data_IF_856574848444
#
_entry.id   IF_856574848444
#
_cell.length_a   1.000
_cell.length_b   1.000
_cell.length_c   1.000
_cell.angle_alpha   90.00
_cell.angle_beta   90.00
_cell.angle_gamma   90.00
#
_symmetry.space_group_name_H-M   'P 1'
#
loop_
_entity.id
_entity.type
_entity.pdbx_description
1 polymer ?
2 non-polymer ?
3 non-polymer ?
4 non-polymer ?
5 water ?
#
# COMPACT_ATOMS: atom_id res chain seq x y z
N UNK A 16 36.01 20.00 -1.99
CA UNK A 16 34.88 20.08 -1.00
C UNK A 16 33.66 19.27 -1.42
N UNK A 17 33.46 19.09 -2.74
CA UNK A 17 32.32 18.30 -3.26
C UNK A 17 32.62 17.77 -4.67
N UNK A 18 31.71 16.90 -5.14
CA UNK A 18 31.88 16.11 -6.36
C UNK A 18 31.01 14.87 -6.29
N UNK A 19 30.14 14.65 -7.29
CA UNK A 19 28.98 13.75 -7.15
C UNK A 19 29.32 12.40 -6.48
N UNK A 20 28.64 12.10 -5.37
CA UNK A 20 28.76 10.77 -4.74
C UNK A 20 28.07 9.73 -5.63
N UNK A 21 28.44 8.47 -5.44
CA UNK A 21 27.93 7.37 -6.26
C UNK A 21 27.75 6.13 -5.39
N UNK A 22 26.75 5.32 -5.75
CA UNK A 22 26.46 4.07 -5.05
C UNK A 22 26.13 3.01 -6.09
N UNK A 23 26.79 1.86 -6.00
CA UNK A 23 26.56 0.71 -6.88
C UNK A 23 26.45 1.20 -8.33
N UNK A 24 27.39 2.06 -8.72
CA UNK A 24 27.45 2.58 -10.07
C UNK A 24 26.63 3.85 -10.24
N UNK A 25 25.45 3.92 -9.64
CA UNK A 25 24.53 5.05 -9.81
C UNK A 25 25.20 6.35 -9.36
N UNK A 26 25.03 7.41 -10.16
CA UNK A 26 25.24 8.76 -9.63
C UNK A 26 24.23 8.98 -8.50
N UNK A 27 24.63 9.57 -7.39
CA UNK A 27 23.67 10.06 -6.37
C UNK A 27 23.95 11.53 -6.08
N UNK A 28 23.14 12.37 -6.69
CA UNK A 28 23.49 13.74 -6.96
C UNK A 28 22.69 14.66 -6.05
N UNK A 29 23.03 14.63 -4.76
CA UNK A 29 22.11 15.14 -3.73
C UNK A 29 22.85 16.07 -2.77
N UNK A 30 24.08 16.45 -3.11
CA UNK A 30 24.89 17.25 -2.22
C UNK A 30 24.71 18.72 -2.48
N UNK A 31 25.25 19.59 -1.63
CA UNK A 31 26.05 19.18 -0.44
C UNK A 31 25.25 18.83 0.82
N UNK A 32 23.93 18.95 0.78
CA UNK A 32 23.15 18.81 2.00
C UNK A 32 23.28 17.37 2.52
N UNK A 33 23.22 16.41 1.61
CA UNK A 33 23.14 15.02 1.97
C UNK A 33 24.42 14.30 1.53
N UNK A 34 25.09 13.67 2.50
CA UNK A 34 26.42 13.07 2.27
C UNK A 34 26.48 11.66 2.88
N UNK A 35 27.65 11.03 2.74
CA UNK A 35 27.93 9.77 3.43
C UNK A 35 26.82 8.77 3.07
N UNK A 36 26.58 8.60 1.77
CA UNK A 36 25.47 7.76 1.34
C UNK A 36 25.84 6.30 1.57
N UNK A 37 24.82 5.48 1.77
CA UNK A 37 24.98 4.05 1.89
C UNK A 37 23.76 3.34 1.29
N UNK A 38 24.01 2.26 0.56
CA UNK A 38 22.97 1.51 -0.14
C UNK A 38 22.00 0.89 0.88
N UNK A 39 20.71 0.90 0.54
CA UNK A 39 19.66 0.22 1.30
C UNK A 39 18.99 -0.84 0.41
N UNK A 40 18.45 -0.41 -0.73
CA UNK A 40 17.66 -1.30 -1.57
C UNK A 40 17.55 -0.76 -2.98
N UNK A 41 16.83 -1.51 -3.80
CA UNK A 41 16.69 -1.17 -5.20
C UNK A 41 15.39 -1.80 -5.68
N UNK A 42 14.88 -1.35 -6.82
CA UNK A 42 13.67 -1.90 -7.43
C UNK A 42 13.34 -1.21 -8.74
N UNK A 43 12.19 -1.53 -9.34
CA UNK A 43 11.76 -0.89 -10.60
C UNK A 43 11.80 0.65 -10.48
N UNK A 44 11.30 1.13 -9.34
CA UNK A 44 11.30 2.57 -8.98
C UNK A 44 12.68 3.21 -9.14
N UNK A 45 13.76 2.47 -8.86
CA UNK A 45 15.13 3.01 -8.86
C UNK A 45 15.91 2.58 -7.61
N UNK A 46 16.63 3.51 -6.98
CA UNK A 46 17.50 3.12 -5.87
C UNK A 46 17.23 4.00 -4.64
N UNK A 47 17.20 3.36 -3.47
CA UNK A 47 17.08 4.02 -2.15
C UNK A 47 18.41 3.86 -1.39
N UNK A 48 18.85 4.96 -0.78
CA UNK A 48 20.07 4.98 0.02
C UNK A 48 19.73 5.56 1.40
N UNK A 49 20.63 5.35 2.37
CA UNK A 49 20.67 6.21 3.55
C UNK A 49 21.73 7.29 3.32
N UNK A 50 21.47 8.45 3.91
CA UNK A 50 22.31 9.63 3.73
C UNK A 50 22.26 10.45 5.02
N UNK A 51 23.36 11.12 5.33
CA UNK A 51 23.42 12.07 6.44
C UNK A 51 22.93 13.44 5.95
N UNK A 52 21.93 13.96 6.63
CA UNK A 52 21.35 15.26 6.33
C UNK A 52 22.10 16.29 7.14
N UNK A 53 22.87 17.14 6.46
CA UNK A 53 23.78 18.08 7.13
C UNK A 53 23.03 19.27 7.73
N UNK A 54 21.74 19.43 7.47
CA UNK A 54 20.95 20.54 8.06
C UNK A 54 20.28 20.05 9.35
N UNK A 55 19.66 18.88 9.30
CA UNK A 55 18.90 18.37 10.45
C UNK A 55 19.79 17.43 11.28
N UNK A 56 20.98 17.12 10.80
CA UNK A 56 21.97 16.33 11.53
C UNK A 56 21.40 14.95 11.88
N UNK A 57 20.69 14.36 10.95
CA UNK A 57 20.18 12.99 11.12
C UNK A 57 20.36 12.23 9.80
N UNK A 58 20.42 10.92 9.88
CA UNK A 58 20.49 10.16 8.67
C UNK A 58 19.04 10.04 8.18
N UNK A 59 18.88 10.05 6.85
CA UNK A 59 17.59 10.02 6.17
C UNK A 59 17.63 8.91 5.11
N UNK A 60 16.46 8.59 4.55
CA UNK A 60 16.34 7.82 3.31
C UNK A 60 16.25 8.79 2.12
N UNK A 61 16.91 8.41 1.03
CA UNK A 61 16.80 9.13 -0.24
C UNK A 61 16.64 8.12 -1.36
N UNK A 62 15.62 8.30 -2.20
CA UNK A 62 15.42 7.45 -3.36
C UNK A 62 15.58 8.26 -4.64
N UNK A 63 16.35 7.69 -5.57
CA UNK A 63 16.57 8.26 -6.88
C UNK A 63 15.55 7.69 -7.87
N UNK A 64 14.73 8.56 -8.42
CA UNK A 64 13.74 8.21 -9.43
C UNK A 64 14.16 8.83 -10.77
N UNK A 65 14.09 8.03 -11.82
CA UNK A 65 14.48 8.43 -13.16
C UNK A 65 13.38 8.03 -14.15
N UNK A 66 12.24 8.73 -14.10
CA UNK A 66 11.02 8.29 -14.79
C UNK A 66 10.74 8.94 -16.16
N UNK A 67 11.56 9.86 -16.61
CA UNK A 67 11.13 10.68 -17.75
C UNK A 67 11.19 9.84 -19.04
N UNK A 68 11.27 8.52 -18.90
CA UNK A 68 11.33 7.55 -20.01
C UNK A 68 9.93 7.30 -20.60
N UNK A 69 9.01 6.73 -19.81
CA UNK A 69 7.62 6.59 -20.27
C UNK A 69 6.66 7.18 -19.22
N UNK A 70 5.48 7.59 -19.71
CA UNK A 70 4.58 8.43 -18.92
C UNK A 70 3.86 7.62 -17.84
N UNK A 71 4.08 6.31 -17.79
CA UNK A 71 3.54 5.55 -16.67
C UNK A 71 4.43 5.80 -15.43
N UNK A 72 5.74 5.88 -15.61
CA UNK A 72 6.66 6.14 -14.49
C UNK A 72 6.43 7.55 -13.95
N UNK A 73 6.27 8.52 -14.85
CA UNK A 73 5.93 9.85 -14.43
C UNK A 73 4.60 9.94 -13.71
N UNK A 74 3.61 9.15 -14.13
CA UNK A 74 2.31 9.12 -13.46
C UNK A 74 2.47 8.64 -12.02
N UNK A 75 3.20 7.54 -11.83
CA UNK A 75 3.36 6.97 -10.49
C UNK A 75 4.18 7.92 -9.61
N UNK A 76 5.12 8.64 -10.22
CA UNK A 76 5.95 9.66 -9.55
C UNK A 76 5.09 10.85 -9.12
N UNK A 77 4.23 11.34 -10.01
CA UNK A 77 3.30 12.41 -9.66
C UNK A 77 2.35 12.00 -8.53
N UNK A 78 1.74 10.80 -8.58
CA UNK A 78 0.82 10.40 -7.49
C UNK A 78 1.58 10.34 -6.16
N UNK A 79 2.73 9.70 -6.18
CA UNK A 79 3.55 9.57 -4.98
C UNK A 79 3.77 10.97 -4.38
N UNK A 80 4.26 11.90 -5.19
CA UNK A 80 4.65 13.22 -4.67
C UNK A 80 3.42 14.01 -4.20
N UNK A 81 2.40 14.13 -5.04
CA UNK A 81 1.21 14.94 -4.67
C UNK A 81 0.55 14.39 -3.40
N UNK A 82 0.37 13.07 -3.31
CA UNK A 82 -0.32 12.46 -2.19
C UNK A 82 0.53 12.62 -0.92
N UNK A 83 1.82 12.31 -0.98
CA UNK A 83 2.59 12.28 0.26
C UNK A 83 2.85 13.70 0.77
N UNK A 84 2.95 14.68 -0.12
CA UNK A 84 3.12 16.06 0.31
C UNK A 84 1.84 16.57 0.99
N UNK A 85 0.66 16.06 0.63
CA UNK A 85 -0.60 16.60 1.17
C UNK A 85 -0.95 15.88 2.49
N UNK A 86 -0.61 14.60 2.61
CA UNK A 86 -0.87 13.84 3.80
C UNK A 86 0.13 14.22 4.89
N UNK A 87 -0.38 14.23 6.14
CA UNK A 87 0.45 14.42 7.31
C UNK A 87 -0.09 13.54 8.44
N UNK A 88 0.54 12.42 8.66
CA UNK A 88 0.02 11.42 9.62
C UNK A 88 1.17 10.56 10.12
N UNK A 89 1.14 10.21 11.41
CA UNK A 89 2.21 9.44 12.04
C UNK A 89 2.42 8.07 11.39
N UNK A 90 1.36 7.49 10.77
CA UNK A 90 1.44 6.13 10.24
C UNK A 90 1.52 6.17 8.72
N UNK A 91 1.91 7.33 8.14
CA UNK A 91 2.13 7.44 6.75
C UNK A 91 3.49 8.12 6.54
N UNK A 92 4.34 7.52 5.71
CA UNK A 92 5.62 8.11 5.41
C UNK A 92 5.45 9.50 4.75
N UNK A 93 6.28 10.42 5.17
CA UNK A 93 6.26 11.76 4.61
C UNK A 93 7.27 11.90 3.47
N UNK A 94 7.30 13.09 2.90
CA UNK A 94 8.39 13.58 2.08
C UNK A 94 8.99 14.78 2.81
N UNK A 95 10.28 14.71 3.14
CA UNK A 95 11.01 15.79 3.83
C UNK A 95 11.62 16.78 2.85
N UNK A 96 11.97 16.33 1.64
CA UNK A 96 12.72 17.18 0.70
C UNK A 96 12.65 16.53 -0.65
N UNK A 97 12.76 17.31 -1.71
CA UNK A 97 12.91 16.74 -3.06
C UNK A 97 14.03 17.50 -3.76
N UNK A 98 14.96 16.75 -4.36
CA UNK A 98 16.11 17.31 -5.09
C UNK A 98 15.86 17.08 -6.58
N UNK A 99 15.95 18.13 -7.36
CA UNK A 99 16.08 17.99 -8.78
C UNK A 99 16.79 19.24 -9.31
N UNK A 100 17.12 19.23 -10.60
CA UNK A 100 17.81 20.34 -11.29
C UNK A 100 16.97 21.62 -11.24
N UNK A 101 17.62 22.78 -11.37
CA UNK A 101 16.89 24.04 -11.30
C UNK A 101 16.00 24.34 -12.52
N UNK A 102 16.22 23.67 -13.65
CA UNK A 102 15.41 23.91 -14.85
C UNK A 102 14.85 22.58 -15.33
N UNK A 103 13.76 22.64 -16.12
CA UNK A 103 13.12 21.42 -16.67
C UNK A 103 14.11 20.74 -17.63
N UNK A 104 14.74 21.55 -18.44
CA UNK A 104 15.81 21.12 -19.36
C UNK A 104 16.76 20.17 -18.63
N UNK A 105 17.31 20.65 -17.51
CA UNK A 105 18.45 20.00 -16.86
C UNK A 105 17.97 18.84 -15.97
N UNK A 106 16.66 18.76 -15.69
CA UNK A 106 16.11 17.78 -14.76
C UNK A 106 15.97 16.42 -15.45
N UNK A 107 16.66 15.43 -14.92
CA UNK A 107 16.65 14.04 -15.45
C UNK A 107 16.27 13.06 -14.33
N UNK A 108 16.65 13.38 -13.08
CA UNK A 108 16.32 12.53 -11.98
C UNK A 108 15.56 13.36 -10.97
N UNK A 109 14.81 12.69 -10.14
CA UNK A 109 14.17 13.31 -9.00
C UNK A 109 14.60 12.52 -7.76
N UNK A 110 15.19 13.18 -6.77
CA UNK A 110 15.48 12.48 -5.52
C UNK A 110 14.48 12.89 -4.44
N UNK A 111 13.88 11.89 -3.80
CA UNK A 111 12.87 12.12 -2.79
C UNK A 111 13.43 11.70 -1.43
N UNK A 112 13.45 12.65 -0.51
CA UNK A 112 14.06 12.42 0.80
C UNK A 112 12.94 12.13 1.82
N UNK A 113 13.11 11.08 2.61
CA UNK A 113 12.07 10.61 3.54
C UNK A 113 12.72 10.17 4.87
N UNK A 114 11.95 10.13 5.94
CA UNK A 114 12.44 9.57 7.21
C UNK A 114 13.05 8.19 7.03
N UNK A 115 14.19 7.98 7.70
CA UNK A 115 14.87 6.71 7.64
C UNK A 115 14.14 5.73 8.58
N UNK A 116 13.92 4.51 8.11
CA UNK A 116 13.30 3.48 8.99
C UNK A 116 14.28 2.32 9.13
N UNK A 117 13.94 1.28 9.91
CA UNK A 117 14.90 0.18 10.13
C UNK A 117 14.68 -0.93 9.10
N UNK A 118 13.42 -1.27 8.80
CA UNK A 118 13.11 -2.42 8.02
C UNK A 118 11.70 -2.24 7.42
N UNK A 119 11.22 -3.29 6.77
CA UNK A 119 9.79 -3.33 6.42
C UNK A 119 9.18 -4.65 6.84
N UNK A 120 7.85 -4.75 6.78
CA UNK A 120 7.16 -5.95 7.35
C UNK A 120 7.45 -7.21 6.50
N UNK A 121 7.72 -7.03 5.23
CA UNK A 121 8.11 -8.16 4.37
C UNK A 121 9.45 -8.76 4.86
N UNK A 122 10.46 -7.92 5.01
CA UNK A 122 11.79 -8.39 5.48
C UNK A 122 11.66 -8.99 6.88
N UNK A 123 10.88 -8.37 7.74
CA UNK A 123 10.73 -8.80 9.14
C UNK A 123 10.04 -10.19 9.19
N UNK A 124 8.98 -10.37 8.41
CA UNK A 124 8.21 -11.63 8.40
C UNK A 124 9.03 -12.80 7.85
N UNK A 125 10.03 -12.52 7.02
CA UNK A 125 10.80 -13.62 6.45
C UNK A 125 11.76 -14.18 7.53
N UNK A 126 12.07 -13.38 8.56
CA UNK A 126 13.07 -13.75 9.59
C UNK A 126 12.48 -13.90 11.02
N UNK A 127 11.37 -13.26 11.35
CA UNK A 127 10.97 -13.03 12.77
C UNK A 127 9.54 -13.48 13.06
N UNK A 128 9.38 -14.22 14.15
CA UNK A 128 8.05 -14.54 14.71
C UNK A 128 7.48 -13.27 15.35
N UNK A 129 6.22 -12.95 15.08
CA UNK A 129 5.59 -11.82 15.79
C UNK A 129 4.83 -12.36 17.00
N UNK A 130 5.03 -11.76 18.18
CA UNK A 130 4.17 -11.98 19.36
C UNK A 130 2.76 -11.48 19.03
N UNK A 131 1.74 -11.97 19.73
CA UNK A 131 0.37 -11.47 19.49
C UNK A 131 0.30 -9.97 19.81
N UNK A 132 1.05 -9.47 20.78
CA UNK A 132 1.08 -8.03 21.05
C UNK A 132 1.65 -7.18 19.87
N UNK A 133 2.62 -7.73 19.16
CA UNK A 133 3.18 -7.06 17.99
C UNK A 133 2.15 -7.03 16.84
N UNK A 134 1.50 -8.17 16.64
CA UNK A 134 0.54 -8.33 15.58
C UNK A 134 -0.54 -7.27 15.77
N UNK A 135 -1.02 -7.19 16.99
CA UNK A 135 -2.11 -6.28 17.36
C UNK A 135 -1.68 -4.81 17.17
N UNK A 136 -0.51 -4.42 17.66
CA UNK A 136 0.00 -3.06 17.48
C UNK A 136 0.21 -2.68 16.00
N UNK A 137 0.72 -3.62 15.20
CA UNK A 137 1.01 -3.36 13.81
C UNK A 137 -0.34 -3.15 13.10
N UNK A 138 -1.28 -4.06 13.36
CA UNK A 138 -2.59 -3.98 12.73
C UNK A 138 -3.27 -2.66 13.12
N UNK A 139 -3.20 -2.31 14.41
CA UNK A 139 -3.78 -1.05 14.86
C UNK A 139 -3.19 0.08 13.99
N UNK A 140 -1.86 0.14 13.85
CA UNK A 140 -1.22 1.30 13.16
C UNK A 140 -1.56 1.32 11.66
N UNK A 141 -1.63 0.13 11.07
CA UNK A 141 -2.04 -0.01 9.70
C UNK A 141 -3.42 0.62 9.53
N UNK A 142 -4.36 0.24 10.38
CA UNK A 142 -5.76 0.70 10.23
C UNK A 142 -5.88 2.20 10.55
N UNK A 143 -5.10 2.67 11.50
CA UNK A 143 -5.12 4.07 11.90
C UNK A 143 -4.67 4.92 10.70
N UNK A 144 -3.62 4.48 10.00
CA UNK A 144 -3.14 5.16 8.80
C UNK A 144 -4.18 5.09 7.70
N UNK A 145 -4.75 3.92 7.53
CA UNK A 145 -5.73 3.75 6.46
C UNK A 145 -7.00 4.57 6.70
N UNK A 146 -7.38 4.79 7.96
CA UNK A 146 -8.50 5.64 8.27
C UNK A 146 -8.24 7.03 7.68
N UNK A 147 -7.06 7.56 7.92
CA UNK A 147 -6.70 8.85 7.37
C UNK A 147 -6.75 8.79 5.84
N UNK A 148 -6.14 7.78 5.25
CA UNK A 148 -6.13 7.72 3.75
C UNK A 148 -7.56 7.72 3.18
N UNK A 149 -8.40 6.79 3.68
CA UNK A 149 -9.78 6.67 3.24
C UNK A 149 -10.57 7.93 3.55
N UNK A 150 -10.30 8.61 4.68
CA UNK A 150 -11.00 9.86 4.99
C UNK A 150 -10.71 10.92 3.92
N UNK A 151 -9.64 10.76 3.14
CA UNK A 151 -9.26 11.75 2.10
C UNK A 151 -9.80 11.30 0.73
N UNK A 152 -10.65 10.27 0.77
CA UNK A 152 -11.26 9.65 -0.41
C UNK A 152 -10.18 9.03 -1.30
N UNK A 153 -9.08 8.60 -0.72
CA UNK A 153 -7.98 7.98 -1.47
C UNK A 153 -7.94 6.47 -1.16
N UNK A 154 -7.61 5.69 -2.15
CA UNK A 154 -7.35 4.29 -2.02
C UNK A 154 -5.87 4.06 -2.29
N UNK A 155 -5.22 3.27 -1.43
CA UNK A 155 -3.80 2.97 -1.58
C UNK A 155 -3.58 2.00 -2.75
N UNK A 156 -4.34 0.91 -2.72
CA UNK A 156 -4.47 -0.06 -3.85
C UNK A 156 -3.22 -0.94 -4.02
N UNK A 157 -2.25 -0.87 -3.13
CA UNK A 157 -1.20 -1.84 -3.15
C UNK A 157 -0.63 -2.17 -1.75
N UNK A 158 -1.51 -2.31 -0.79
CA UNK A 158 -1.07 -2.66 0.57
C UNK A 158 -0.55 -4.10 0.56
N UNK A 159 0.60 -4.24 1.21
CA UNK A 159 1.28 -5.51 1.31
C UNK A 159 2.40 -5.28 2.34
N UNK A 160 2.96 -6.36 2.89
CA UNK A 160 4.03 -6.24 3.87
C UNK A 160 5.20 -5.34 3.41
N UNK A 161 5.69 -5.47 2.17
CA UNK A 161 6.84 -4.67 1.69
C UNK A 161 6.51 -3.17 1.69
N UNK A 162 5.23 -2.79 1.78
CA UNK A 162 4.87 -1.38 1.74
C UNK A 162 4.54 -0.88 3.14
N UNK A 163 5.03 -1.58 4.16
CA UNK A 163 4.85 -1.17 5.55
C UNK A 163 6.24 -1.06 6.20
N UNK A 164 6.66 0.17 6.45
CA UNK A 164 7.98 0.47 7.09
C UNK A 164 7.86 0.42 8.61
N UNK A 165 8.94 -0.06 9.27
CA UNK A 165 9.06 -0.17 10.72
C UNK A 165 10.39 0.43 11.18
N UNK A 166 10.33 1.22 12.22
CA UNK A 166 11.56 1.73 12.91
C UNK A 166 11.89 0.77 14.05
N UNK A 167 12.93 1.14 14.81
CA UNK A 167 13.56 0.21 15.75
C UNK A 167 12.61 -0.10 16.92
N UNK A 168 11.58 0.73 17.12
CA UNK A 168 10.64 0.61 18.24
C UNK A 168 9.25 0.21 17.70
N UNK A 169 9.25 -0.37 16.52
CA UNK A 169 8.04 -0.92 15.91
C UNK A 169 6.94 0.10 15.56
N UNK A 170 7.29 1.37 15.40
CA UNK A 170 6.31 2.32 14.87
C UNK A 170 6.23 2.00 13.36
N UNK A 171 5.02 2.05 12.83
CA UNK A 171 4.73 1.62 11.49
C UNK A 171 4.26 2.82 10.65
N UNK A 172 4.73 2.86 9.40
CA UNK A 172 4.34 3.88 8.39
C UNK A 172 4.04 3.22 7.03
N UNK A 173 2.88 3.51 6.47
CA UNK A 173 2.50 3.05 5.15
C UNK A 173 3.30 3.83 4.11
N UNK A 174 3.88 3.14 3.13
CA UNK A 174 4.62 3.77 2.04
C UNK A 174 4.11 3.33 0.67
N UNK A 175 4.60 3.97 -0.37
CA UNK A 175 4.32 3.72 -1.80
C UNK A 175 2.88 3.99 -2.27
N UNK A 176 2.61 5.23 -2.65
CA UNK A 176 1.29 5.63 -3.14
C UNK A 176 1.26 5.74 -4.68
N UNK A 177 2.25 5.12 -5.36
CA UNK A 177 2.34 5.17 -6.78
C UNK A 177 1.15 4.53 -7.48
N UNK A 178 0.43 3.61 -6.84
CA UNK A 178 -0.76 3.02 -7.49
C UNK A 178 -2.06 3.56 -6.89
N UNK A 179 -2.01 4.59 -6.05
CA UNK A 179 -3.23 5.09 -5.40
C UNK A 179 -4.19 5.72 -6.42
N UNK A 180 -5.45 5.78 -6.01
CA UNK A 180 -6.48 6.40 -6.82
C UNK A 180 -7.46 7.11 -5.88
N UNK A 181 -8.17 8.09 -6.42
CA UNK A 181 -9.33 8.58 -5.68
C UNK A 181 -10.49 7.60 -5.84
N UNK A 182 -11.19 7.31 -4.73
CA UNK A 182 -12.29 6.36 -4.77
C UNK A 182 -13.36 6.85 -5.77
N UNK A 183 -13.99 5.89 -6.44
CA UNK A 183 -15.03 6.16 -7.39
C UNK A 183 -15.94 4.94 -7.42
N UNK A 184 -16.72 4.74 -6.35
CA UNK A 184 -17.58 3.53 -6.22
C UNK A 184 -18.61 3.40 -7.34
N UNK A 185 -19.17 4.50 -7.85
CA UNK A 185 -20.14 4.45 -8.94
C UNK A 185 -19.60 3.92 -10.26
N UNK A 186 -18.29 3.87 -10.42
CA UNK A 186 -17.69 3.36 -11.66
C UNK A 186 -16.79 2.15 -11.40
N UNK A 187 -17.12 1.34 -10.39
CA UNK A 187 -16.25 0.23 -10.03
C UNK A 187 -16.50 -1.05 -10.87
N UNK A 188 -17.64 -1.14 -11.54
CA UNK A 188 -18.05 -2.39 -12.18
C UNK A 188 -17.33 -2.55 -13.53
N UNK A 189 -17.01 -3.81 -13.82
CA UNK A 189 -16.33 -4.20 -15.04
C UNK A 189 -16.58 -5.70 -15.28
N UNK A 190 -15.91 -6.17 -16.32
CA UNK A 190 -16.06 -7.51 -16.76
C UNK A 190 -15.15 -8.46 -16.05
N UNK A 191 -15.37 -9.71 -16.42
CA UNK A 191 -14.70 -10.87 -15.82
C UNK A 191 -13.28 -10.98 -16.40
N UNK A 192 -12.35 -11.25 -15.51
CA UNK A 192 -10.94 -11.36 -15.82
C UNK A 192 -10.45 -10.06 -16.50
N UNK A 193 -10.86 -8.90 -15.99
CA UNK A 193 -10.34 -7.59 -16.46
C UNK A 193 -8.94 -7.41 -15.85
N UNK A 194 -7.96 -7.06 -16.67
CA UNK A 194 -6.56 -7.03 -16.19
C UNK A 194 -6.41 -5.99 -15.08
N UNK A 195 -5.39 -6.20 -14.24
CA UNK A 195 -5.19 -5.38 -13.06
C UNK A 195 -3.70 -5.28 -12.73
N UNK A 196 -3.32 -4.21 -12.03
CA UNK A 196 -1.89 -3.87 -11.85
C UNK A 196 -1.39 -4.24 -10.43
N UNK A 197 -2.17 -4.00 -9.38
CA UNK A 197 -1.74 -4.19 -7.94
C UNK A 197 -1.36 -5.65 -7.61
N UNK A 198 -0.69 -5.90 -6.46
CA UNK A 198 0.10 -7.16 -6.22
C UNK A 198 -0.81 -8.37 -5.95
N UNK A 199 -0.52 -9.44 -6.67
CA UNK A 199 -1.51 -10.55 -6.88
C UNK A 199 -2.01 -11.13 -5.55
N UNK A 200 -1.11 -11.50 -4.64
CA UNK A 200 -1.49 -12.21 -3.40
C UNK A 200 -2.44 -11.37 -2.52
N UNK A 201 -2.51 -10.06 -2.71
CA UNK A 201 -3.27 -9.11 -1.85
C UNK A 201 -4.53 -8.59 -2.58
N UNK A 202 -4.85 -9.14 -3.75
CA UNK A 202 -6.02 -8.73 -4.56
C UNK A 202 -7.28 -9.43 -4.08
N UNK A 203 -8.28 -8.64 -3.78
CA UNK A 203 -9.59 -9.14 -3.34
C UNK A 203 -10.24 -9.93 -4.49
N UNK A 204 -11.12 -10.88 -4.13
CA UNK A 204 -11.61 -11.76 -5.14
C UNK A 204 -12.35 -11.01 -6.24
N UNK A 205 -13.03 -9.90 -5.86
CA UNK A 205 -13.89 -9.20 -6.82
C UNK A 205 -13.07 -8.59 -7.95
N UNK A 206 -11.76 -8.38 -7.76
CA UNK A 206 -10.88 -7.85 -8.86
C UNK A 206 -10.98 -8.80 -10.05
N UNK A 207 -10.95 -10.12 -9.80
CA UNK A 207 -10.90 -11.08 -10.89
C UNK A 207 -12.29 -11.29 -11.52
N UNK A 208 -13.33 -10.79 -10.85
CA UNK A 208 -14.71 -11.06 -11.17
C UNK A 208 -15.37 -9.84 -11.78
N UNK A 209 -15.43 -8.71 -11.09
CA UNK A 209 -16.25 -7.62 -11.66
C UNK A 209 -15.89 -6.23 -11.13
N UNK A 210 -14.68 -6.04 -10.59
CA UNK A 210 -14.34 -4.81 -9.90
C UNK A 210 -13.05 -4.23 -10.51
N UNK A 211 -13.07 -2.91 -10.68
CA UNK A 211 -11.92 -2.13 -11.12
C UNK A 211 -11.02 -1.73 -9.94
N UNK A 212 -11.42 -2.02 -8.70
CA UNK A 212 -10.61 -1.68 -7.51
C UNK A 212 -10.65 -0.20 -7.11
N UNK A 213 -11.80 0.41 -7.33
CA UNK A 213 -12.07 1.81 -7.08
C UNK A 213 -12.93 2.00 -5.83
N UNK A 214 -13.06 0.98 -4.96
CA UNK A 214 -13.82 1.08 -3.73
C UNK A 214 -12.85 0.83 -2.55
N UNK A 215 -13.14 1.46 -1.42
CA UNK A 215 -12.35 1.36 -0.19
C UNK A 215 -12.16 -0.08 0.31
N UNK A 216 -13.14 -0.94 0.04
CA UNK A 216 -13.10 -2.34 0.39
C UNK A 216 -11.95 -3.11 -0.27
N UNK A 217 -11.34 -2.59 -1.34
CA UNK A 217 -10.18 -3.24 -1.96
C UNK A 217 -9.01 -3.25 -0.94
N UNK A 218 -8.91 -2.18 -0.18
CA UNK A 218 -7.78 -1.99 0.73
C UNK A 218 -7.96 -2.83 1.98
N UNK A 219 -9.20 -2.92 2.44
CA UNK A 219 -9.47 -3.72 3.60
C UNK A 219 -9.13 -5.19 3.32
N UNK A 220 -9.44 -5.66 2.14
CA UNK A 220 -9.03 -7.02 1.75
C UNK A 220 -7.53 -7.22 1.96
N UNK A 221 -6.74 -6.26 1.45
CA UNK A 221 -5.33 -6.37 1.46
C UNK A 221 -4.86 -6.45 2.91
N UNK A 222 -5.46 -5.64 3.79
CA UNK A 222 -5.07 -5.60 5.18
C UNK A 222 -5.38 -6.96 5.82
N UNK A 223 -6.55 -7.53 5.50
CA UNK A 223 -6.89 -8.87 5.92
C UNK A 223 -5.79 -9.86 5.57
N UNK A 224 -5.33 -9.83 4.32
CA UNK A 224 -4.25 -10.71 3.88
C UNK A 224 -2.96 -10.49 4.71
N UNK A 225 -2.71 -9.24 5.08
CA UNK A 225 -1.52 -8.86 5.85
C UNK A 225 -1.63 -9.47 7.25
N UNK A 226 -2.83 -9.35 7.84
CA UNK A 226 -3.08 -9.87 9.15
C UNK A 226 -2.83 -11.39 9.16
N UNK A 227 -3.40 -12.09 8.19
CA UNK A 227 -3.18 -13.56 8.06
C UNK A 227 -1.67 -13.88 8.00
N UNK A 228 -0.97 -13.09 7.23
CA UNK A 228 0.43 -13.30 6.98
C UNK A 228 1.25 -13.05 8.27
N UNK A 229 0.83 -12.13 9.11
CA UNK A 229 1.47 -11.83 10.41
C UNK A 229 1.24 -13.00 11.37
N UNK A 230 0.12 -13.70 11.23
CA UNK A 230 -0.20 -14.81 12.09
C UNK A 230 0.68 -16.03 11.79
N UNK A 231 1.14 -16.26 10.56
CA UNK A 231 1.81 -17.54 10.20
C UNK A 231 3.15 -17.33 9.48
N UNK A 232 3.52 -16.08 9.22
CA UNK A 232 4.68 -15.73 8.40
C UNK A 232 4.57 -16.29 6.97
N UNK A 233 3.39 -16.58 6.47
CA UNK A 233 3.28 -17.11 5.12
C UNK A 233 2.14 -16.34 4.48
N UNK A 234 2.23 -16.02 3.19
CA UNK A 234 1.07 -15.37 2.58
C UNK A 234 -0.09 -16.36 2.60
N UNK A 235 -1.29 -15.87 2.80
CA UNK A 235 -2.45 -16.73 2.98
C UNK A 235 -2.96 -17.22 1.61
N UNK A 236 -2.89 -16.38 0.59
CA UNK A 236 -3.37 -16.71 -0.78
C UNK A 236 -2.26 -16.49 -1.83
N UNK A 237 -1.25 -17.37 -1.86
CA UNK A 237 -0.13 -17.22 -2.79
C UNK A 237 -0.35 -17.82 -4.19
N UNK A 238 -1.27 -17.21 -4.95
CA UNK A 238 -1.58 -17.67 -6.29
C UNK A 238 -0.44 -17.39 -7.27
N UNK A 239 -0.33 -18.23 -8.29
CA UNK A 239 0.80 -18.16 -9.25
C UNK A 239 0.37 -17.49 -10.57
N UNK A 240 -0.85 -16.99 -10.65
CA UNK A 240 -1.31 -16.28 -11.84
C UNK A 240 -2.74 -15.77 -11.62
N UNK A 241 -3.18 -14.95 -12.56
CA UNK A 241 -4.37 -14.13 -12.36
C UNK A 241 -5.52 -14.95 -11.76
N UNK A 242 -6.06 -15.96 -12.47
CA UNK A 242 -7.23 -16.71 -11.99
C UNK A 242 -6.83 -17.65 -10.84
N UNK A 243 -5.59 -18.18 -10.85
CA UNK A 243 -5.13 -19.01 -9.70
C UNK A 243 -5.37 -18.33 -8.37
N UNK A 244 -5.26 -17.00 -8.36
CA UNK A 244 -5.49 -16.18 -7.15
C UNK A 244 -6.90 -16.42 -6.61
N UNK A 245 -7.91 -16.33 -7.47
CA UNK A 245 -9.30 -16.56 -7.04
C UNK A 245 -9.44 -17.97 -6.45
N UNK A 246 -8.76 -18.95 -7.04
CA UNK A 246 -8.93 -20.32 -6.65
C UNK A 246 -8.31 -20.52 -5.24
N UNK A 247 -7.18 -19.88 -4.91
CA UNK A 247 -6.68 -19.92 -3.55
C UNK A 247 -7.71 -19.29 -2.61
N UNK A 248 -8.32 -18.19 -3.01
CA UNK A 248 -9.23 -17.49 -2.11
C UNK A 248 -10.42 -18.41 -1.82
N UNK A 249 -10.98 -18.99 -2.87
CA UNK A 249 -12.16 -19.86 -2.69
C UNK A 249 -11.79 -21.15 -1.96
N UNK A 250 -10.52 -21.56 -2.03
CA UNK A 250 -10.04 -22.76 -1.34
C UNK A 250 -10.19 -22.65 0.17
N UNK A 251 -10.13 -21.42 0.69
CA UNK A 251 -10.18 -21.16 2.09
C UNK A 251 -11.58 -20.62 2.47
N UNK A 252 -12.13 -19.63 1.74
CA UNK A 252 -13.47 -19.08 2.12
C UNK A 252 -14.60 -20.09 1.82
N UNK A 253 -14.36 -21.02 0.90
CA UNK A 253 -15.35 -21.91 0.39
C UNK A 253 -16.19 -21.25 -0.69
N UNK A 254 -17.13 -22.02 -1.24
CA UNK A 254 -18.06 -21.51 -2.24
C UNK A 254 -18.85 -20.33 -1.68
N UNK A 255 -18.99 -19.26 -2.48
CA UNK A 255 -19.91 -18.19 -2.10
C UNK A 255 -21.39 -18.61 -2.02
N UNK A 256 -22.08 -17.97 -1.09
CA UNK A 256 -23.50 -18.16 -0.87
C UNK A 256 -24.31 -17.70 -2.08
N UNK A 257 -25.55 -18.18 -2.14
CA UNK A 257 -26.50 -17.79 -3.19
C UNK A 257 -26.60 -16.26 -3.24
N UNK A 258 -26.71 -15.66 -2.06
CA UNK A 258 -26.91 -14.23 -1.93
C UNK A 258 -25.68 -13.51 -2.48
N UNK A 259 -24.50 -13.98 -2.12
CA UNK A 259 -23.27 -13.34 -2.59
C UNK A 259 -23.11 -13.48 -4.09
N UNK A 260 -23.49 -14.62 -4.62
CA UNK A 260 -23.45 -14.89 -6.04
C UNK A 260 -24.45 -13.99 -6.78
N UNK A 261 -25.63 -13.80 -6.19
CA UNK A 261 -26.69 -13.00 -6.82
C UNK A 261 -26.23 -11.55 -6.99
N UNK A 262 -25.41 -11.07 -6.05
CA UNK A 262 -24.81 -9.74 -6.18
C UNK A 262 -23.89 -9.54 -7.40
N UNK A 263 -23.35 -10.64 -7.95
CA UNK A 263 -22.53 -10.54 -9.16
C UNK A 263 -23.46 -10.61 -10.37
N UNK A 264 -23.81 -9.47 -10.97
CA UNK A 264 -24.80 -9.48 -12.06
C UNK A 264 -24.14 -9.91 -13.38
N UNK A 265 -22.86 -9.66 -13.52
CA UNK A 265 -22.12 -9.97 -14.74
C UNK A 265 -22.17 -11.49 -15.02
N UNK A 266 -22.65 -11.93 -16.16
CA UNK A 266 -22.94 -13.37 -16.33
C UNK A 266 -21.67 -14.22 -16.44
N UNK A 267 -20.63 -13.69 -17.07
CA UNK A 267 -19.42 -14.47 -17.24
C UNK A 267 -18.82 -14.74 -15.84
N UNK A 268 -18.83 -13.77 -14.95
CA UNK A 268 -18.28 -13.92 -13.60
C UNK A 268 -19.14 -14.89 -12.79
N UNK A 269 -20.46 -14.67 -12.90
CA UNK A 269 -21.41 -15.47 -12.10
C UNK A 269 -21.36 -16.93 -12.59
N UNK A 270 -21.33 -17.19 -13.88
CA UNK A 270 -21.37 -18.54 -14.38
C UNK A 270 -20.04 -19.27 -14.13
N UNK A 271 -18.95 -18.53 -14.03
CA UNK A 271 -17.68 -19.14 -13.69
C UNK A 271 -17.83 -19.75 -12.30
N UNK A 272 -18.35 -18.96 -11.36
CA UNK A 272 -18.40 -19.40 -9.99
C UNK A 272 -19.37 -20.58 -9.85
N UNK A 273 -20.47 -20.56 -10.61
CA UNK A 273 -21.46 -21.66 -10.60
C UNK A 273 -20.87 -22.94 -11.19
N UNK A 274 -19.84 -22.82 -12.03
CA UNK A 274 -19.21 -23.97 -12.68
C UNK A 274 -18.34 -24.76 -11.68
N UNK A 275 -17.95 -24.18 -10.56
CA UNK A 275 -16.95 -24.78 -9.66
C UNK A 275 -17.61 -25.78 -8.70
N UNK A 276 -16.95 -26.91 -8.42
CA UNK A 276 -17.45 -27.83 -7.41
C UNK A 276 -17.63 -27.10 -6.07
N UNK A 277 -18.61 -27.54 -5.30
CA UNK A 277 -18.81 -26.97 -3.98
C UNK A 277 -17.48 -27.10 -3.24
N UNK A 278 -17.06 -26.07 -2.50
CA UNK A 278 -15.90 -26.13 -1.61
C UNK A 278 -16.34 -25.59 -0.25
N UNK A 279 -15.93 -26.27 0.82
CA UNK A 279 -16.24 -25.84 2.17
C UNK A 279 -15.21 -24.84 2.67
N UNK A 280 -15.67 -24.01 3.57
CA UNK A 280 -14.84 -23.07 4.28
C UNK A 280 -13.84 -23.83 5.15
N UNK A 281 -12.61 -23.37 5.13
CA UNK A 281 -11.57 -23.81 6.05
C UNK A 281 -11.67 -22.89 7.27
N UNK A 282 -11.91 -23.45 8.46
CA UNK A 282 -12.00 -22.64 9.67
C UNK A 282 -10.70 -21.92 10.01
N UNK A 283 -10.83 -20.69 10.36
CA UNK A 283 -9.65 -19.84 10.64
C UNK A 283 -8.82 -20.47 11.78
N UNK A 284 -9.50 -21.05 12.77
CA UNK A 284 -8.84 -21.56 13.98
C UNK A 284 -8.02 -22.82 13.63
N UNK A 285 -8.33 -23.48 12.50
CA UNK A 285 -7.54 -24.63 12.02
C UNK A 285 -6.35 -24.11 11.17
N UNK A 286 -6.51 -23.01 10.47
CA UNK A 286 -5.39 -22.44 9.74
C UNK A 286 -4.42 -21.75 10.72
N UNK A 287 -4.96 -21.10 11.77
CA UNK A 287 -4.15 -20.30 12.69
C UNK A 287 -4.44 -20.80 14.12
N UNK A 288 -3.99 -22.01 14.43
CA UNK A 288 -4.34 -22.57 15.75
C UNK A 288 -3.68 -21.84 16.93
N UNK A 289 -2.68 -20.99 16.67
CA UNK A 289 -2.04 -20.23 17.77
C UNK A 289 -2.63 -18.82 17.88
N UNK A 290 -3.54 -18.43 16.96
CA UNK A 290 -4.01 -17.06 16.93
C UNK A 290 -4.97 -16.74 18.09
N UNK A 291 -4.96 -15.47 18.45
CA UNK A 291 -5.97 -14.89 19.32
C UNK A 291 -7.34 -15.03 18.65
N UNK A 292 -8.34 -15.50 19.39
CA UNK A 292 -9.65 -15.69 18.79
C UNK A 292 -10.24 -14.35 18.33
N UNK A 293 -10.02 -13.26 19.04
CA UNK A 293 -10.50 -11.95 18.60
C UNK A 293 -9.85 -11.55 17.27
N UNK A 294 -8.52 -11.80 17.12
CA UNK A 294 -7.85 -11.59 15.83
C UNK A 294 -8.57 -12.34 14.70
N UNK A 295 -8.94 -13.61 14.93
CA UNK A 295 -9.50 -14.39 13.83
C UNK A 295 -10.92 -13.88 13.52
N UNK A 296 -11.60 -13.28 14.49
CA UNK A 296 -12.94 -12.75 14.21
C UNK A 296 -12.81 -11.53 13.31
N UNK A 297 -11.87 -10.65 13.65
CA UNK A 297 -11.63 -9.50 12.79
C UNK A 297 -11.13 -9.98 11.41
N UNK A 298 -10.22 -10.97 11.38
CA UNK A 298 -9.70 -11.49 10.09
C UNK A 298 -10.88 -11.91 9.18
N UNK A 299 -11.82 -12.65 9.78
CA UNK A 299 -13.00 -13.11 9.05
C UNK A 299 -13.76 -11.97 8.39
N UNK A 300 -13.91 -10.89 9.14
CA UNK A 300 -14.69 -9.75 8.71
C UNK A 300 -13.94 -8.94 7.65
N UNK A 301 -12.63 -8.99 7.67
CA UNK A 301 -11.81 -8.33 6.65
C UNK A 301 -11.76 -9.20 5.40
N UNK A 302 -11.68 -10.52 5.53
CA UNK A 302 -11.63 -11.37 4.39
C UNK A 302 -13.01 -11.95 4.05
N UNK A 303 -13.97 -11.07 3.98
CA UNK A 303 -15.32 -11.38 3.56
C UNK A 303 -15.38 -11.36 2.04
N UNK A 304 -16.00 -12.39 1.43
CA UNK A 304 -16.06 -12.50 -0.04
C UNK A 304 -16.74 -11.26 -0.63
N UNK A 305 -17.90 -10.93 -0.06
CA UNK A 305 -18.79 -9.91 -0.63
C UNK A 305 -18.31 -8.55 -0.15
N UNK A 306 -17.77 -7.68 -1.05
CA UNK A 306 -17.18 -6.42 -0.61
C UNK A 306 -18.17 -5.47 0.08
N UNK A 307 -19.45 -5.59 -0.20
CA UNK A 307 -20.44 -4.78 0.50
C UNK A 307 -20.55 -5.19 1.97
N UNK A 308 -20.27 -6.44 2.29
CA UNK A 308 -20.44 -6.95 3.65
C UNK A 308 -19.12 -6.87 4.41
N UNK A 309 -18.06 -6.56 3.68
CA UNK A 309 -16.72 -6.43 4.25
C UNK A 309 -16.67 -5.25 5.21
N UNK A 310 -16.00 -5.46 6.35
CA UNK A 310 -15.88 -4.46 7.42
C UNK A 310 -15.12 -3.24 6.84
N UNK A 311 -15.51 -2.04 7.29
CA UNK A 311 -14.84 -0.77 6.92
C UNK A 311 -13.77 -0.43 7.97
N UNK A 312 -12.90 0.53 7.63
CA UNK A 312 -11.72 0.78 8.42
C UNK A 312 -12.07 1.29 9.81
N UNK A 313 -13.08 2.14 9.92
CA UNK A 313 -13.46 2.64 11.22
C UNK A 313 -14.12 1.54 12.06
N UNK A 314 -14.89 0.62 11.45
CA UNK A 314 -15.44 -0.52 12.22
C UNK A 314 -14.31 -1.43 12.70
N UNK A 315 -13.29 -1.61 11.86
CA UNK A 315 -12.17 -2.45 12.20
C UNK A 315 -11.43 -1.90 13.43
N UNK A 316 -11.18 -0.58 13.45
CA UNK A 316 -10.57 0.04 14.59
C UNK A 316 -11.39 -0.17 15.87
N UNK A 317 -12.72 -0.22 15.79
CA UNK A 317 -13.61 -0.42 16.95
C UNK A 317 -13.80 -1.91 17.32
N UNK A 318 -13.15 -2.85 16.64
CA UNK A 318 -13.30 -4.29 16.91
C UNK A 318 -12.62 -4.66 18.25
N UNK A 319 -13.25 -5.55 19.07
CA UNK A 319 -12.69 -5.96 20.37
C UNK A 319 -11.18 -6.31 20.33
N UNK A 320 -10.67 -6.88 19.24
CA UNK A 320 -9.25 -7.23 19.15
C UNK A 320 -8.35 -6.01 19.42
N UNK A 321 -8.81 -4.83 19.01
CA UNK A 321 -7.97 -3.63 19.09
C UNK A 321 -8.33 -2.75 20.28
N UNK A 322 -9.04 -3.28 21.26
CA UNK A 322 -9.63 -2.49 22.33
C UNK A 322 -8.54 -1.78 23.15
N UNK A 323 -7.31 -2.30 23.20
CA UNK A 323 -6.27 -1.70 24.06
C UNK A 323 -5.81 -0.37 23.46
N UNK A 324 -6.00 -0.21 22.15
CA UNK A 324 -5.47 0.92 21.40
C UNK A 324 -6.56 1.90 20.92
N UNK A 325 -7.76 1.39 20.69
CA UNK A 325 -8.83 2.19 20.05
C UNK A 325 -9.12 3.48 20.83
N UNK A 326 -9.05 4.59 20.10
CA UNK A 326 -9.32 5.91 20.64
C UNK A 326 -9.59 6.79 19.41
N UNK A 327 -10.86 6.91 19.03
CA UNK A 327 -11.19 7.61 17.76
C UNK A 327 -10.74 9.09 17.76
N UNK A 328 -10.60 9.68 18.95
CA UNK A 328 -10.13 11.05 19.11
C UNK A 328 -8.62 11.17 18.80
N UNK A 329 -7.90 10.05 18.85
CA UNK A 329 -6.48 10.00 18.50
C UNK A 329 -6.26 9.23 17.21
N UNK A 330 -7.27 9.21 16.33
CA UNK A 330 -7.23 8.54 15.05
C UNK A 330 -7.72 9.56 14.01
N UNK A 331 -6.83 10.51 13.69
CA UNK A 331 -7.26 11.66 12.92
C UNK A 331 -7.62 11.35 11.46
N UNK A 332 -8.35 12.29 10.88
CA UNK A 332 -8.79 12.25 9.50
C UNK A 332 -8.24 13.47 8.76
N UNK A 333 -8.27 13.38 7.45
CA UNK A 333 -7.78 14.43 6.58
C UNK A 333 -8.72 15.63 6.62
N UNK A 334 -8.14 16.81 6.42
CA UNK A 334 -8.85 18.07 6.46
C UNK A 334 -9.85 18.16 5.31
N UNK A 335 -9.55 17.50 4.21
CA UNK A 335 -10.38 17.61 3.02
C UNK A 335 -10.13 16.42 2.08
N UNK A 336 -11.15 16.01 1.37
CA UNK A 336 -10.92 14.88 0.49
C UNK A 336 -10.03 15.38 -0.67
N UNK A 337 -9.40 14.48 -1.40
CA UNK A 337 -8.71 14.84 -2.64
C UNK A 337 -9.69 14.76 -3.81
N UNK A 338 -9.49 15.65 -4.77
CA UNK A 338 -10.14 15.53 -6.07
C UNK A 338 -9.12 15.75 -7.20
N UNK A 339 -7.82 15.78 -6.88
CA UNK A 339 -6.77 15.86 -7.92
C UNK A 339 -6.57 14.48 -8.55
N UNK A 344 -4.49 8.04 -18.09
CA UNK A 344 -4.62 9.49 -17.90
C UNK A 344 -4.52 10.14 -19.25
N UNK A 345 -4.98 11.37 -19.30
CA UNK A 345 -5.14 12.04 -20.57
C UNK A 345 -4.10 13.15 -20.76
N UNK A 346 -2.92 12.99 -20.17
CA UNK A 346 -1.95 14.09 -20.11
C UNK A 346 -0.65 13.65 -20.81
N UNK A 347 -0.25 14.36 -21.89
CA UNK A 347 1.03 14.15 -22.62
C UNK A 347 2.29 14.09 -21.74
N UNK A 348 3.34 13.47 -22.29
CA UNK A 348 4.67 13.37 -21.66
C UNK A 348 5.10 14.74 -21.10
N UNK A 349 5.05 15.74 -21.97
CA UNK A 349 5.66 17.03 -21.71
C UNK A 349 4.95 17.66 -20.51
N UNK A 350 3.63 17.48 -20.46
CA UNK A 350 2.81 18.11 -19.42
C UNK A 350 3.04 17.38 -18.09
N UNK A 351 3.21 16.06 -18.13
CA UNK A 351 3.48 15.32 -16.90
C UNK A 351 4.82 15.77 -16.30
N UNK A 352 5.82 16.00 -17.15
CA UNK A 352 7.14 16.44 -16.66
C UNK A 352 7.01 17.84 -16.03
N UNK A 353 6.24 18.72 -16.67
CA UNK A 353 6.04 20.08 -16.16
C UNK A 353 5.38 20.04 -14.78
N UNK A 354 4.45 19.11 -14.57
CA UNK A 354 3.71 19.01 -13.32
C UNK A 354 4.62 18.50 -12.20
N UNK A 355 5.53 17.60 -12.55
CA UNK A 355 6.50 17.11 -11.56
C UNK A 355 7.44 18.26 -11.21
N UNK A 356 7.80 19.05 -12.20
CA UNK A 356 8.63 20.23 -11.93
C UNK A 356 7.93 21.15 -10.93
N UNK A 357 6.70 21.53 -11.27
CA UNK A 357 5.90 22.48 -10.49
C UNK A 357 5.67 21.96 -9.08
N UNK A 358 5.42 20.66 -8.93
CA UNK A 358 5.08 20.09 -7.65
C UNK A 358 6.31 20.10 -6.73
N UNK A 359 7.51 20.11 -7.32
CA UNK A 359 8.74 19.94 -6.52
C UNK A 359 9.39 21.31 -6.26
N UNK A 360 8.80 22.37 -6.80
CA UNK A 360 9.39 23.70 -6.79
C UNK A 360 9.53 24.24 -5.37
N UNK A 361 8.66 23.81 -4.45
CA UNK A 361 8.67 24.34 -3.09
C UNK A 361 9.97 23.98 -2.36
N UNK A 362 10.74 23.01 -2.86
CA UNK A 362 11.93 22.55 -2.18
C UNK A 362 13.20 23.20 -2.74
N UNK A 363 13.08 24.00 -3.79
CA UNK A 363 14.23 24.68 -4.37
C UNK A 363 14.56 25.92 -3.53
N UNK A 364 15.83 26.32 -3.51
CA UNK A 364 16.29 27.56 -2.85
C UNK A 364 15.34 28.75 -3.08
X LIG B 1 -1.44 -11.16 -13.23
X LIG B 1 -2.18 -11.83 -12.11
X LIG B 1 -1.73 -11.71 -14.57
X LIG B 1 0.02 -11.31 -12.97
X LIG B 1 -1.85 -9.72 -13.17
X LIG C 1 -29.90 -9.71 -11.84
X LIG C 1 -31.04 -8.75 -12.11
X LIG C 1 -30.33 -10.58 -10.35
X LIG C 1 -30.12 -11.04 -12.98
X LIG D 1 -0.61 2.20 -13.09
X LIG D 1 0.16 1.01 -13.56
X LIG D 1 -1.77 1.77 -12.26
X LIG D 1 -1.10 2.98 -14.26
X LIG D 1 0.29 3.06 -12.29
X LIG E 1 9.19 4.66 -0.30
X LIG E 1 9.97 3.79 -0.66
X LIG E 1 11.10 3.46 0.02
X LIG E 1 11.52 3.94 1.28
X LIG E 1 12.25 3.12 2.13
X LIG E 1 12.68 3.59 3.39
X LIG E 1 13.41 3.05 4.46
X LIG E 1 14.02 1.74 4.66
X LIG E 1 15.11 1.57 5.52
X LIG E 1 15.66 0.32 5.69
X LIG E 1 15.21 -0.77 5.05
X LIG E 1 14.17 -0.62 4.23
X LIG E 1 13.56 0.60 4.01
X LIG E 1 13.51 3.98 5.42
X LIG E 1 12.87 5.08 4.98
X LIG E 1 12.35 4.87 3.75
X LIG E 1 11.61 5.70 2.90
X LIG E 1 11.20 5.24 1.68
X LIG E 1 9.71 2.98 -1.92
X LIG E 1 10.72 3.31 -3.04
X LIG E 1 8.35 3.27 -2.57
X LIG E 1 8.64 4.33 -3.53
X LIG E 1 9.87 3.85 -4.17
X LIG E 1 7.55 4.61 -4.47
X LIG E 1 7.78 5.84 -5.32
X LIG E 1 8.72 6.59 -5.07
X LIG E 1 6.94 6.09 -6.35
X LIG E 1 7.22 7.14 -7.32
X LIG E 1 8.00 6.54 -8.48
X LIG E 1 7.30 5.40 -9.09
X LIG E 1 6.77 4.42 -8.11
X LIG E 1 6.06 5.10 -6.95
X LIG E 1 8.13 4.80 -10.13
X LIG E 1 8.12 3.42 -10.33
X LIG E 1 8.91 2.85 -11.32
X LIG E 1 9.73 3.64 -12.12
X LIG E 1 9.74 5.02 -11.91
X LIG E 1 8.94 5.59 -10.93
X LIG E 1 10.58 3.03 -13.17
X LIG E 1 11.47 3.83 -13.77
X LIG E 1 12.24 3.27 -14.71
X LIG E 1 12.11 1.95 -15.05
X LIG E 1 11.17 1.20 -14.39
X LIG E 1 10.40 1.73 -13.44
X LIG E 1 11.62 2.87 -0.36
X LIG E 1 12.47 2.23 1.87
X LIG E 1 15.46 2.32 5.99
X LIG E 1 16.41 0.21 6.28
X LIG E 1 13.84 -1.39 3.77
X LIG E 1 12.82 0.66 3.41
X LIG E 1 12.82 5.81 5.47
X LIG E 1 11.40 6.59 3.18
X LIG E 1 10.70 5.80 1.11
X LIG E 1 9.77 2.02 -1.70
X LIG E 1 11.20 2.50 -3.32
X LIG E 1 11.37 3.97 -2.73
X LIG E 1 7.70 3.57 -1.90
X LIG E 1 7.99 2.48 -3.02
X LIG E 1 9.66 3.15 -4.83
X LIG E 1 10.33 4.58 -4.64
X LIG E 1 6.71 4.73 -3.95
X LIG E 1 7.43 3.83 -5.05
X LIG E 1 7.75 7.85 -6.90
X LIG E 1 6.38 7.52 -7.65
X LIG E 1 8.15 7.24 -9.15
X LIG E 1 8.88 6.25 -8.15
X LIG E 1 6.15 3.82 -8.56
X LIG E 1 7.52 3.88 -7.77
X LIG E 1 5.81 4.43 -6.29
X LIG E 1 5.25 5.53 -7.28
X LIG E 1 7.57 2.86 -9.79
X LIG E 1 8.90 1.91 -11.45
X LIG E 1 10.29 5.57 -12.45
X LIG E 1 8.97 6.53 -10.80
X LIG E 1 12.89 3.81 -15.17
X LIG E 1 12.66 1.56 -15.72
X LIG E 1 11.07 0.28 -14.60
#
# INVERSE_FOLDING_TARGET
MAHHHHHHMAAAAAAGAGPEMVRGQVFDVGPRYTNLSYIGEGAYGMVCSAYDNVNKVRVAIKKISPFEHQTYCQRTLREIKILLRFRHENIIGINDIIRAPTIEQMKDVYIVQDLMETDLYKLLKTQHLSNDHICYFLYQILRGLKYIHSANVLHRDLKPSNLLLNTTCDLKICDFGLARVADPDHDHTGFLTEYVATRWYRAPEIMLNSKGYTKSIDIWSVGCILAEMLSNRPIFPGKHYLDQLNHILGILGSPSQEDLNCIINLKARNYLLSLPHKNKVPWNRLFPNADSKALDLLDKMLTFNPHKRIEVEQALAHPYLEQYYDPSDEPIAEAPFKFDMELDDLPKEKLKELIFEETARFQPGYRS
SO4 S O1 O2 O3 O4
DMS S O C1 C2
SO4 S O1 O2 O3 O4
F3Z O1 C20 N5 C21 C26 C25 C27 C28 C32 C31 N6 C30 C29 N7 N8 C24 C23 C22 C19 C C18 N C1 C2 C3 O N1 C7 C6 N2 C5 C4 C8 C13 C12 C11 C10 C9 C14 N4 C17 C16 C15 N3 H1 H2 H3 H4 H5 H6 H57 H8 H9 H10 H12 H11 H14 H13 H16 H17 H19 H18 H21 H20 H23 H22 H25 H24 H27 H26 H28 H29 H30 H31 H32 H33 H34
#
